data_IF_637381761424
#
_entry.id   IF_637381761424
#
_cell.length_a   1.000
_cell.length_b   1.000
_cell.length_c   1.000
_cell.angle_alpha   90.00
_cell.angle_beta   90.00
_cell.angle_gamma   90.00
#
_symmetry.space_group_name_H-M   'P 1'
#
loop_
_entity.id
_entity.type
_entity.pdbx_description
1 polymer ?
#
# COMPACT_ATOMS: atom_id res chain seq x y z
N UNK A 1 18.53 -0.94 -30.52
CA UNK A 1 17.88 -0.69 -29.20
C UNK A 1 17.35 0.86 -29.58
N UNK A 2 15.98 0.77 -28.94
CA UNK A 2 15.48 1.88 -28.84
C UNK A 2 14.31 1.87 -27.92
N UNK A 3 14.91 1.80 -26.22
CA UNK A 3 13.58 1.87 -25.66
C UNK A 3 12.90 3.27 -25.37
N UNK A 4 11.80 3.73 -25.89
CA UNK A 4 11.49 5.05 -26.18
C UNK A 4 9.61 4.54 -25.73
N UNK A 5 9.00 4.59 -24.65
CA UNK A 5 7.87 5.53 -24.25
C UNK A 5 7.14 4.38 -23.25
N UNK A 6 7.30 4.88 -22.32
CA UNK A 6 6.45 4.89 -20.99
C UNK A 6 5.92 6.00 -21.10
N UNK A 7 4.33 5.43 -21.13
CA UNK A 7 3.35 5.96 -21.81
C UNK A 7 2.56 6.71 -20.08
N UNK A 8 2.75 7.95 -20.19
CA UNK A 8 2.19 8.56 -18.84
C UNK A 8 1.15 9.22 -19.18
N UNK A 9 -0.18 8.65 -19.00
CA UNK A 9 -1.48 9.10 -18.53
C UNK A 9 -2.33 7.85 -18.62
N UNK A 10 -2.93 8.12 -17.31
CA UNK A 10 -4.33 7.22 -16.75
C UNK A 10 -4.60 7.55 -15.62
N UNK A 11 -4.61 8.91 -15.13
CA UNK A 11 -5.67 9.77 -13.97
C UNK A 11 -6.39 10.07 -14.87
N UNK A 12 -7.88 9.62 -15.22
CA UNK A 12 -9.20 10.01 -15.58
C UNK A 12 -9.78 8.73 -16.25
N UNK A 13 -10.02 7.80 -15.54
CA UNK A 13 -11.43 7.02 -15.79
C UNK A 13 -11.71 6.37 -15.13
N UNK A 14 -12.88 6.16 -14.51
CA UNK A 14 -13.44 5.42 -13.53
C UNK A 14 -13.71 3.91 -13.94
N UNK A 15 -13.12 3.08 -15.06
CA UNK A 15 -13.11 2.21 -15.20
C UNK A 15 -11.74 1.40 -15.88
N UNK A 16 -11.00 1.45 -14.68
CA UNK A 16 -9.61 0.55 -14.65
C UNK A 16 -9.75 -1.03 -14.76
N UNK A 17 -10.15 -1.90 -15.90
CA UNK A 17 -10.27 -3.12 -15.34
C UNK A 17 -8.74 -3.29 -16.54
N UNK A 18 -7.69 -4.10 -15.80
CA UNK A 18 -6.71 -4.95 -15.95
C UNK A 18 -7.05 -6.11 -15.52
N UNK A 19 -6.52 -6.76 -16.80
CA UNK A 19 -6.74 -8.42 -17.20
C UNK A 19 -5.43 -8.85 -17.38
N UNK A 20 -4.39 -9.44 -16.20
CA UNK A 20 -3.33 -9.56 -16.37
C UNK A 20 -3.45 -11.30 -16.48
N UNK A 21 -2.33 -12.22 -17.71
CA UNK A 21 -2.65 -13.73 -17.59
C UNK A 21 -1.71 -14.25 -16.16
N UNK A 22 -1.89 -15.01 -15.21
CA UNK A 22 -0.91 -15.48 -13.90
C UNK A 22 0.32 -16.29 -15.14
N UNK A 23 1.17 -16.34 -14.79
CA UNK A 23 2.17 -17.61 -14.44
C UNK A 23 3.35 -17.22 -13.58
N UNK A 24 3.14 -17.39 -12.28
CA UNK A 24 4.14 -17.87 -11.13
C UNK A 24 3.96 -18.45 -10.34
N UNK A 25 4.90 -18.94 -9.67
CA UNK A 25 5.23 -20.11 -8.58
C UNK A 25 5.40 -18.96 -7.56
N UNK A 26 5.61 -20.02 -6.06
CA UNK A 26 4.75 -20.09 -4.90
C UNK A 26 4.54 -19.00 -3.59
N UNK A 27 4.65 -17.70 -3.93
CA UNK A 27 3.66 -17.10 -3.38
C UNK A 27 2.32 -16.98 -4.13
N UNK A 28 2.02 -17.63 -5.70
CA UNK A 28 0.88 -17.66 -6.56
C UNK A 28 1.17 -19.40 -6.91
N UNK A 29 -0.41 -19.78 -6.01
CA UNK A 29 -0.70 -21.76 -6.67
C UNK A 29 -0.38 -21.84 -7.81
N UNK A 30 -0.13 -22.67 -8.77
CA UNK A 30 -0.32 -23.20 -10.06
C UNK A 30 -1.70 -24.51 -9.59
N UNK A 31 -1.85 -24.32 -8.80
CA UNK A 31 -3.05 -25.62 -8.37
C UNK A 31 -4.24 -24.70 -7.32
N UNK A 32 -5.42 -23.93 -8.41
CA UNK A 32 -6.49 -23.93 -7.58
C UNK A 32 -7.13 -25.27 -6.83
N UNK A 33 -6.97 -24.76 -5.58
CA UNK A 33 -8.14 -25.44 -4.64
C UNK A 33 -9.67 -24.39 -4.68
N UNK A 34 -11.06 -25.73 -5.26
CA UNK A 34 -12.26 -25.39 -5.89
C UNK A 34 -12.78 -24.43 -4.96
N UNK A 35 -12.29 -23.54 -4.16
CA UNK A 35 -13.20 -22.88 -3.21
C UNK A 35 -12.22 -21.44 -2.97
N UNK A 36 -11.43 -21.52 -3.33
CA UNK A 36 -10.94 -19.74 -2.80
C UNK A 36 -9.70 -19.06 -4.00
N UNK A 37 -10.69 -17.56 -4.75
CA UNK A 37 -9.80 -17.05 -5.72
C UNK A 37 -10.33 -16.25 -4.69
N UNK A 38 -8.83 -15.57 -3.47
CA UNK A 38 -9.22 -14.43 -2.83
C UNK A 38 -8.61 -13.50 -3.43
N UNK A 39 -9.63 -12.52 -4.07
CA UNK A 39 -9.14 -11.15 -4.26
C UNK A 39 -8.79 -9.67 -3.18
N UNK A 40 -7.99 -9.21 -3.62
CA UNK A 40 -7.91 -8.40 -2.36
C UNK A 40 -7.57 -6.74 -2.85
N UNK A 41 -7.50 -5.58 -2.63
CA UNK A 41 -7.19 -4.20 -2.74
C UNK A 41 -5.69 -3.59 -2.14
N UNK A 42 -4.94 -3.53 -2.80
CA UNK A 42 -4.32 -2.46 -1.56
C UNK A 42 -4.56 -1.24 -1.94
N UNK A 43 -5.12 -0.39 -0.79
CA UNK A 43 -4.88 0.91 -1.16
C UNK A 43 -4.39 1.61 0.12
N UNK A 44 -3.88 2.96 -1.30
CA UNK A 44 -3.19 3.78 -0.41
C UNK A 44 -4.15 5.15 0.23
N UNK A 45 -3.74 5.99 1.26
CA UNK A 45 -4.21 6.60 1.34
C UNK A 45 -3.54 8.32 1.93
N UNK A 46 -3.81 9.44 1.76
CA UNK A 46 -3.37 10.51 2.32
C UNK A 46 -4.15 11.14 3.80
N UNK A 47 -3.28 11.50 4.59
CA UNK A 47 -4.14 12.44 5.74
C UNK A 47 -4.57 13.48 5.32
N UNK A 48 -5.90 13.54 5.45
CA UNK A 48 -5.74 15.66 5.67
C UNK A 48 -5.77 16.30 7.20
N UNK A 49 -5.32 15.19 7.87
CA UNK A 49 -5.01 15.78 9.61
C UNK A 49 -4.28 17.28 9.25
N UNK A 50 -4.69 18.19 10.00
CA UNK A 50 -4.24 19.46 10.05
C UNK A 50 -2.59 19.18 11.68
N UNK A 51 -2.44 18.25 11.83
CA UNK A 51 -0.84 17.99 12.96
C UNK A 51 0.19 18.41 12.30
N UNK A 52 0.98 19.35 12.76
CA UNK A 52 2.19 19.43 12.07
C UNK A 52 3.14 18.86 11.42
N UNK A 53 3.63 17.83 12.26
CA UNK A 53 4.19 16.52 11.82
C UNK A 53 3.54 15.76 10.77
N UNK A 54 2.10 15.37 10.61
CA UNK A 54 1.62 14.86 9.08
C UNK A 54 1.21 16.12 7.82
N UNK A 55 0.91 17.35 8.01
CA UNK A 55 0.93 18.06 7.14
C UNK A 55 2.31 18.38 6.70
N UNK A 56 3.41 18.65 7.12
CA UNK A 56 4.76 18.80 6.83
C UNK A 56 5.09 17.65 5.71
N UNK A 57 4.46 16.57 6.25
CA UNK A 57 5.04 15.66 5.12
C UNK A 57 3.91 14.96 4.47
N UNK A 58 3.13 15.17 3.85
CA UNK A 58 2.04 14.92 3.56
C UNK A 58 1.58 14.49 1.90
N UNK A 59 3.15 14.15 1.44
CA UNK A 59 2.75 14.46 0.42
C UNK A 59 4.05 13.00 0.25
N UNK A 60 4.53 12.47 1.46
CA UNK A 60 5.74 11.36 1.74
C UNK A 60 4.80 10.25 2.32
N UNK A 61 3.92 10.83 3.26
CA UNK A 61 3.49 10.07 4.51
C UNK A 61 2.19 9.68 3.53
N UNK A 62 2.53 8.13 3.51
CA UNK A 62 1.23 7.44 3.29
C UNK A 62 0.65 6.01 3.84
N UNK A 63 -0.64 6.03 4.63
CA UNK A 63 -0.99 4.94 5.17
C UNK A 63 -1.14 3.67 4.08
N UNK A 64 -0.85 2.17 3.95
CA UNK A 64 -0.67 1.42 2.84
C UNK A 64 -1.76 0.55 3.57
N UNK A 65 -2.61 -0.09 3.35
CA UNK A 65 -3.88 -1.20 3.76
C UNK A 65 -4.28 -2.08 2.47
N UNK A 66 -4.69 -3.16 3.06
CA UNK A 66 -5.34 -4.28 2.20
C UNK A 66 -6.82 -4.84 2.97
N UNK A 67 -7.72 -5.37 1.85
CA UNK A 67 -8.79 -5.34 2.19
C UNK A 67 -9.66 -6.35 1.37
N UNK A 68 -10.67 -6.61 1.66
CA UNK A 68 -11.50 -7.76 0.54
C UNK A 68 -12.72 -7.12 0.29
N UNK A 69 -12.76 -5.64 0.75
CA UNK A 69 -14.27 -5.25 0.37
C UNK A 69 -13.97 -3.88 -0.15
N UNK A 70 -14.91 -2.72 0.15
CA UNK A 70 -14.83 -2.06 -0.61
C UNK A 70 -13.65 -0.90 -0.49
N UNK A 71 -12.58 0.10 -0.91
CA UNK A 71 -11.87 0.97 -0.47
C UNK A 71 -12.81 1.91 0.35
N UNK A 72 -14.21 2.56 0.08
CA UNK A 72 -15.07 3.54 0.28
C UNK A 72 -15.55 3.44 2.16
N UNK A 73 -15.67 2.19 1.93
CA UNK A 73 -16.42 0.88 3.42
C UNK A 73 -15.76 0.96 4.10
N UNK A 74 -14.13 0.73 4.02
CA UNK A 74 -12.55 0.72 4.85
C UNK A 74 -12.52 2.25 5.41
N UNK A 75 -12.83 2.97 4.99
CA UNK A 75 -12.59 4.68 4.90
C UNK A 75 -13.90 5.52 5.81
N UNK A 76 -14.79 4.88 5.87
CA UNK A 76 -15.94 5.59 5.61
C UNK A 76 -15.98 6.56 6.99
N UNK A 77 -15.12 5.71 8.18
CA UNK A 77 -15.55 6.33 9.33
C UNK A 77 -13.95 7.11 10.09
N UNK A 78 -12.49 7.40 8.87
CA UNK A 78 -11.52 7.34 9.23
C UNK A 78 -11.29 8.61 10.27
N UNK A 79 -12.38 9.78 10.21
CA UNK A 79 -12.45 10.73 11.16
C UNK A 79 -12.62 10.67 12.78
N UNK A 80 -12.91 9.49 13.13
CA UNK A 80 -13.27 8.81 14.52
C UNK A 80 -12.37 8.04 14.70
N UNK A 81 -11.35 7.41 13.67
CA UNK A 81 -10.82 6.03 14.07
C UNK A 81 -9.32 6.81 14.24
N UNK A 82 -8.60 6.46 15.36
CA UNK A 82 -7.18 6.84 15.71
C UNK A 82 -6.07 5.71 14.78
N UNK A 83 -6.30 4.80 14.44
CA UNK A 83 -5.52 4.29 12.98
C UNK A 83 -5.84 5.11 11.61
N UNK A 84 -6.61 5.64 11.73
CA UNK A 84 -6.41 6.75 10.58
C UNK A 84 -6.18 8.48 11.25
N UNK A 85 -5.03 8.49 12.25
CA UNK A 85 -4.97 9.72 12.76
C UNK A 85 -5.96 10.73 13.45
N UNK A 86 -6.74 10.33 13.39
CA UNK A 86 -8.25 11.17 14.03
C UNK A 86 -8.69 12.28 12.80
N UNK A 87 -8.22 11.90 11.46
CA UNK A 87 -8.47 12.98 10.31
C UNK A 87 -8.87 12.16 9.26
N UNK A 88 -10.18 12.99 8.12
CA UNK A 88 -10.24 12.56 6.63
C UNK A 88 -9.29 11.54 6.06
N UNK A 89 -9.51 10.87 5.34
CA UNK A 89 -8.33 10.73 4.45
C UNK A 89 -8.51 10.65 2.68
N UNK A 90 -8.06 11.12 1.54
CA UNK A 90 -8.04 10.81 0.72
C UNK A 90 -7.35 9.35 -0.11
N UNK A 91 -8.40 9.04 -0.51
CA UNK A 91 -7.36 7.66 -1.63
C UNK A 91 -6.83 8.06 -2.67
N UNK A 92 -5.99 7.87 -2.57
CA UNK A 92 -4.77 7.87 -3.93
C UNK A 92 -4.27 6.98 -4.78
N UNK A 93 -4.41 5.83 -4.16
CA UNK A 93 -4.33 4.43 -5.38
C UNK A 93 -4.91 3.40 -4.52
N UNK A 94 -5.31 2.84 -5.66
CA UNK A 94 -5.91 1.39 -5.40
C UNK A 94 -5.53 0.20 -6.73
N UNK A 95 -4.88 -0.51 -6.11
CA UNK A 95 -4.39 -1.91 -7.02
C UNK A 95 -4.99 -3.21 -6.56
N UNK A 96 -5.75 -3.95 -7.74
CA UNK A 96 -6.61 -5.13 -7.36
C UNK A 96 -5.76 -5.74 -7.81
N UNK A 97 -5.38 -7.18 -6.55
CA UNK A 97 -5.01 -8.09 -7.14
C UNK A 97 -6.16 -9.66 -7.14
N UNK A 98 -5.70 -10.45 -7.49
CA UNK A 98 -6.07 -12.04 -7.81
C UNK A 98 -5.56 -12.75 -7.54
N UNK A 99 -5.77 -13.86 -6.45
CA UNK A 99 -5.78 -15.07 -5.90
C UNK A 99 -4.09 -14.93 -4.97
N UNK A 100 -4.68 -13.89 -3.80
CA UNK A 100 -3.47 -13.38 -3.24
C UNK A 100 -4.11 -13.62 -1.95
N UNK A 101 -3.21 -14.05 -0.75
CA UNK A 101 -3.08 -14.26 0.71
C UNK A 101 -3.09 -12.92 1.15
N UNK A 102 -4.41 -12.33 1.57
CA UNK A 102 -4.22 -10.80 2.04
C UNK A 102 -3.64 -10.95 3.39
N UNK A 103 -3.44 -11.81 4.22
CA UNK A 103 -2.92 -11.63 5.37
C UNK A 103 -1.48 -11.85 5.27
N UNK A 104 -1.08 -12.34 4.09
CA UNK A 104 0.47 -12.48 3.60
C UNK A 104 0.74 -11.32 3.26
N UNK A 105 -0.44 -10.92 2.22
CA UNK A 105 0.26 -9.95 1.79
C UNK A 105 0.75 -8.03 2.62
N UNK A 106 -0.20 -8.57 3.66
CA UNK A 106 -0.28 -6.99 4.46
C UNK A 106 0.94 -7.35 5.25
N UNK A 107 1.43 -8.32 5.95
CA UNK A 107 2.72 -8.35 6.48
C UNK A 107 4.02 -8.39 5.47
N UNK A 108 3.71 -8.70 4.42
CA UNK A 108 4.73 -8.70 3.32
C UNK A 108 5.08 -7.07 3.02
N UNK A 109 4.29 -6.29 3.13
CA UNK A 109 3.73 -4.71 3.17
C UNK A 109 4.59 -3.94 4.56
N UNK A 110 4.33 -4.78 5.17
CA UNK A 110 4.48 -4.06 6.85
C UNK A 110 6.23 -4.06 6.87
N UNK A 111 6.68 -5.61 6.26
CA UNK A 111 8.17 -5.69 6.50
C UNK A 111 8.75 -5.25 5.58
N UNK A 112 8.40 -4.58 4.31
CA UNK A 112 9.07 -4.19 3.47
C UNK A 112 9.47 -2.57 3.68
N UNK A 113 8.82 -1.77 4.19
CA UNK A 113 8.22 -0.39 4.51
C UNK A 113 8.63 0.05 6.25
N UNK A 114 9.23 -1.16 6.66
CA UNK A 114 9.04 -1.44 8.18
C UNK A 114 10.23 0.09 8.50
N UNK A 115 11.24 -0.25 7.47
CA UNK A 115 12.68 1.14 8.19
C UNK A 115 12.00 2.26 7.73
N UNK A 116 10.72 2.85 6.84
CA UNK A 116 10.39 3.42 6.72
C UNK A 116 8.48 4.11 7.88
N UNK A 117 8.34 3.24 8.44
CA UNK A 117 7.38 3.55 9.69
C UNK A 117 7.21 4.77 9.93
N UNK A 118 6.13 5.69 9.72
CA UNK A 118 6.22 6.84 10.82
C UNK A 118 5.33 6.52 12.23
N UNK A 119 6.64 7.08 13.33
CA UNK A 119 6.00 6.91 14.63
C UNK A 119 5.43 7.96 15.08
N UNK A 120 4.47 8.00 15.21
CA UNK A 120 2.96 8.70 15.78
C UNK A 120 2.30 8.00 16.93
N UNK A 121 2.07 9.07 18.24
CA UNK A 121 1.24 8.59 19.08
C UNK A 121 0.33 9.88 18.94
N UNK A 122 -1.26 9.27 18.80
CA UNK A 122 -1.78 9.84 19.51
C UNK A 122 -2.87 9.37 20.27
N UNK A 123 -3.72 10.33 20.74
CA UNK A 123 -5.00 10.11 22.14
C UNK A 123 -6.04 9.66 21.33
N UNK A 124 -7.06 8.83 21.63
CA UNK A 124 -8.14 7.69 20.52
C UNK A 124 -9.25 9.03 21.31
N UNK A 125 -10.24 9.09 21.91
CA UNK A 125 -11.30 9.74 22.25
C UNK A 125 -11.37 9.47 23.27
N UNK A 126 -10.75 8.53 24.30
CA UNK A 126 -10.97 8.21 25.71
C UNK A 126 -9.89 8.91 26.20
N UNK A 127 -8.37 8.82 25.57
CA UNK A 127 -7.41 9.28 25.92
C UNK A 127 -6.27 8.36 25.94
N UNK A 128 -6.54 7.26 25.39
CA UNK A 128 -5.87 6.31 25.44
C UNK A 128 -4.96 6.27 24.01
N UNK A 129 -3.61 6.57 24.68
CA UNK A 129 -2.73 6.18 23.56
C UNK A 129 -2.20 5.27 22.66
N UNK A 130 -2.52 5.44 21.17
CA UNK A 130 -2.53 4.41 19.70
C UNK A 130 -1.73 5.17 18.93
N UNK A 131 -1.09 3.64 18.43
CA UNK A 131 0.36 3.88 17.69
C UNK A 131 -0.24 3.00 16.41
N UNK A 132 -0.70 4.18 15.27
CA UNK A 132 -0.67 3.05 14.20
C UNK A 132 0.51 2.69 13.16
N UNK A 133 0.95 1.25 13.01
CA UNK A 133 1.74 0.85 12.39
C UNK A 133 1.39 0.95 10.88
N UNK A 134 0.42 1.15 10.10
CA UNK A 134 0.27 1.32 8.69
C UNK A 134 0.51 2.60 8.00
N UNK A 135 1.09 3.66 8.68
CA UNK A 135 1.65 4.72 7.95
C UNK A 135 3.44 4.91 7.88
N UNK A 136 3.76 4.98 6.69
CA UNK A 136 5.06 5.08 5.88
C UNK A 136 5.58 6.14 5.57
N UNK A 137 6.71 6.70 5.71
CA UNK A 137 7.37 7.81 4.86
C UNK A 137 7.92 7.23 3.36
N UNK A 138 6.97 6.99 2.24
CA UNK A 138 7.68 6.65 1.05
C UNK A 138 6.70 7.12 -0.26
N UNK A 139 7.04 7.87 -0.97
CA UNK A 139 6.78 8.59 -1.98
C UNK A 139 5.71 7.53 -2.81
N UNK A 140 4.60 8.00 -3.43
CA UNK A 140 3.81 7.00 -4.25
C UNK A 140 4.66 6.21 -5.07
N UNK A 141 5.32 6.89 -6.03
CA UNK A 141 5.93 5.87 -7.08
C UNK A 141 7.04 5.00 -6.73
N UNK A 142 7.18 4.99 -5.15
CA UNK A 142 7.79 3.67 -4.82
C UNK A 142 6.97 2.80 -4.28
N UNK A 143 5.77 3.05 -3.85
CA UNK A 143 4.94 2.33 -3.77
C UNK A 143 4.22 1.43 -5.39
N UNK A 144 4.08 2.10 -6.16
CA UNK A 144 3.85 1.77 -7.26
C UNK A 144 4.87 0.30 -7.71
N UNK A 145 6.43 0.61 -7.64
CA UNK A 145 7.37 -0.18 -7.95
C UNK A 145 7.23 -1.29 -7.08
N UNK A 146 7.10 -1.50 -5.33
CA UNK A 146 6.41 -2.31 -5.03
C UNK A 146 5.50 -3.16 -5.05
N UNK A 147 4.23 -2.91 -5.61
CA UNK A 147 3.28 -3.31 -6.13
C UNK A 147 4.05 -4.02 -7.40
N UNK A 148 4.42 -3.74 -8.28
CA UNK A 148 4.69 -4.65 -9.41
C UNK A 148 5.26 -5.56 -9.07
N UNK A 149 6.62 -5.42 -7.96
CA UNK A 149 7.48 -6.18 -7.59
C UNK A 149 6.91 -7.54 -6.50
N UNK A 150 5.64 -6.93 -6.12
CA UNK A 150 4.81 -8.13 -5.43
C UNK A 150 3.73 -8.75 -6.35
N UNK A 151 3.59 -8.45 -7.90
CA UNK A 151 2.71 -9.21 -8.68
C UNK A 151 3.89 -9.91 -9.46
N UNK A 152 5.26 -9.77 -9.59
CA UNK A 152 6.13 -10.90 -10.59
C UNK A 152 6.63 -11.71 -9.62
N UNK A 153 6.20 -11.52 -8.16
CA UNK A 153 6.73 -11.95 -6.85
C UNK A 153 8.47 -11.82 -6.46
N UNK A 154 8.98 -10.89 -7.57
CA UNK A 154 10.46 -10.17 -6.89
C UNK A 154 10.44 -9.53 -5.80
N UNK A 155 9.99 -8.62 -5.12
CA UNK A 155 10.10 -8.07 -4.01
C UNK A 155 10.63 -8.56 -2.73
N UNK A 156 10.95 -9.72 -2.96
CA UNK A 156 11.89 -10.49 -2.00
C UNK A 156 13.27 -10.35 -2.36
N UNK A 157 13.72 -9.91 -3.36
CA UNK A 157 14.74 -9.83 -3.72
C UNK A 157 15.60 -8.13 -3.55
N UNK A 158 14.85 -7.83 -3.24
CA UNK A 158 14.49 -6.16 -2.89
C UNK A 158 14.11 -5.60 -1.35
N UNK A 159 15.12 -4.31 -1.46
CA UNK A 159 14.48 -3.83 -0.02
C UNK A 159 14.37 -2.36 -0.20
N UNK A 160 13.37 -1.82 0.80
CA UNK A 160 13.52 -0.10 0.59
C UNK A 160 14.12 0.16 1.51
N UNK A 161 14.75 1.27 0.84
CA UNK A 161 16.00 2.78 1.28
C UNK A 161 15.33 4.02 1.66
N UNK A 162 15.17 4.25 2.91
CA UNK A 162 14.51 5.41 3.71
C UNK A 162 15.24 6.35 3.33
N UNK A 163 16.53 6.79 3.07
CA UNK A 163 17.67 7.56 3.14
C UNK A 163 17.68 8.22 1.50
N UNK A 164 17.21 7.45 0.29
CA UNK A 164 17.31 7.44 -1.03
C UNK A 164 16.00 7.58 -1.49
N UNK A 165 14.60 7.41 -0.42
CA UNK A 165 13.29 7.34 -0.57
C UNK A 165 13.45 6.29 -1.84
N UNK A 166 13.79 4.76 -2.15
CA UNK A 166 13.88 4.42 -3.61
C UNK A 166 13.85 2.65 -3.37
N UNK A 167 13.89 2.07 -3.80
CA UNK A 167 13.76 0.56 -4.12
C UNK A 167 15.50 -0.39 -4.68
N UNK A 168 16.03 -0.71 -3.55
CA UNK A 168 17.19 -1.36 -4.14
C UNK A 168 17.48 -2.77 -3.97
N UNK A 169 18.84 -3.41 -4.50
CA UNK A 169 18.79 -4.67 -4.60
C UNK A 169 19.17 -4.96 -2.82
N UNK A 170 18.37 -6.25 -2.39
CA UNK A 170 18.84 -6.20 -0.89
C UNK A 170 20.33 -7.11 -1.09
N UNK A 171 21.26 -6.30 -0.59
CA UNK A 171 22.53 -7.12 -0.07
C UNK A 171 22.66 -8.23 0.47
N UNK A 172 23.31 -9.39 -0.19
CA UNK A 172 23.75 -10.55 0.26
C UNK A 172 24.14 -10.24 2.27
#
# INVERSE_FOLDING_TARGET
MLARSLQKALYRDGAGRRITNPSAGPLFGTEASVDDSQSGIIYVLRSKSDHPEIAANRNLLHKIGVTGGTVVGRVANAAKDATYLLADVEVIAEYKLFNINRSKLEKLIHRFFGSAQFDITINDRFGNPVRPREWFLVPLTVIDQAVDKIVDGSLKDYEYDPETASIRLASE
#
